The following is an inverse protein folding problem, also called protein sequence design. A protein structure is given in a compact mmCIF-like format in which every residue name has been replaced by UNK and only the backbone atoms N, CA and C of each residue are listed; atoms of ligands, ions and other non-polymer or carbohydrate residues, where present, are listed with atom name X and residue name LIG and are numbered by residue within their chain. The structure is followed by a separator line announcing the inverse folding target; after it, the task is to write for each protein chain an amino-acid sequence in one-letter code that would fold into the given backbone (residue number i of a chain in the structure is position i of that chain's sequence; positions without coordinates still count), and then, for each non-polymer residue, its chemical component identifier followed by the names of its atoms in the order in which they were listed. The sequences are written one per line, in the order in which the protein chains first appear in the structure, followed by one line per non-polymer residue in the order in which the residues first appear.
data_IF_731531275112
#
_entry.id   IF_731531275112
#
_cell.length_a   1.000
_cell.length_b   1.000
_cell.length_c   1.000
_cell.angle_alpha   90.00
_cell.angle_beta   90.00
_cell.angle_gamma   90.00
#
_symmetry.space_group_name_H-M   'P 1'
#
loop_
_entity.id
_entity.type
_entity.pdbx_description
1 polymer ?
#
# COMPACT_ATOMS: atom_id res chain seq x y z
N UNK A 1 -12.71 7.35 -12.89
CA UNK A 1 -12.66 6.26 -12.11
C UNK A 1 -11.67 6.35 -12.03
N UNK A 2 -11.19 5.59 -10.74
CA UNK A 2 -10.03 6.06 -10.20
C UNK A 2 -8.95 4.43 -10.97
N UNK A 3 -8.26 4.31 -11.57
CA UNK A 3 -7.38 3.55 -12.15
C UNK A 3 -6.07 2.54 -11.66
N UNK A 4 -5.81 3.01 -10.34
CA UNK A 4 -4.61 2.94 -9.76
C UNK A 4 -4.82 4.27 -8.28
N UNK A 5 -4.06 3.35 -7.17
CA UNK A 5 -3.62 4.17 -6.37
C UNK A 5 -2.75 3.77 -5.52
N UNK A 6 -2.41 4.60 -4.43
CA UNK A 6 -0.98 4.09 -3.51
C UNK A 6 -1.51 3.63 -2.40
N UNK A 7 -1.08 2.74 -1.84
CA UNK A 7 -0.84 2.38 -0.06
C UNK A 7 0.23 2.73 -0.08
N UNK A 8 -0.03 4.17 1.19
CA UNK A 8 1.04 4.71 2.08
C UNK A 8 0.50 4.12 3.89
N UNK A 9 1.86 3.59 4.16
CA UNK A 9 1.87 3.62 5.59
C UNK A 9 2.18 4.81 6.67
N UNK A 10 1.60 4.57 8.02
CA UNK A 10 2.25 6.07 8.70
C UNK A 10 3.35 5.48 9.35
N UNK A 11 4.14 4.02 9.16
CA UNK A 11 5.64 3.64 9.54
C UNK A 11 5.96 2.71 8.90
N UNK A 12 6.87 1.79 8.94
CA UNK A 12 6.92 0.22 9.12
C UNK A 12 6.05 -1.07 9.91
N UNK A 13 5.67 -1.30 9.52
CA UNK A 13 5.00 -2.80 9.91
C UNK A 13 3.25 -2.35 10.48
N UNK A 14 2.81 -1.27 9.97
CA UNK A 14 1.68 -1.12 10.09
C UNK A 14 0.59 -1.75 9.58
N UNK A 15 0.87 -2.87 8.92
CA UNK A 15 0.31 -3.99 7.56
C UNK A 15 -0.25 -3.37 6.63
N UNK A 16 0.62 -2.74 5.88
CA UNK A 16 0.09 -2.47 4.44
C UNK A 16 -0.52 -3.63 3.64
N UNK A 17 0.90 -4.47 3.84
CA UNK A 17 0.00 -5.78 2.99
C UNK A 17 -1.11 -6.43 3.37
N UNK A 18 -1.29 -6.40 4.80
CA UNK A 18 -2.95 -6.94 5.39
C UNK A 18 -3.78 -5.92 4.89
N UNK A 19 -3.51 -4.44 4.69
CA UNK A 19 -5.09 -3.58 4.14
C UNK A 19 -4.97 -4.09 2.39
N UNK A 20 -3.68 -3.82 2.04
CA UNK A 20 -3.89 -3.76 0.80
C UNK A 20 -4.71 -5.59 0.30
N UNK A 21 -4.43 -6.44 0.65
CA UNK A 21 -4.96 -7.73 0.60
C UNK A 21 -6.24 -7.47 1.03
N UNK A 22 -6.65 -6.71 1.85
CA UNK A 22 -8.24 -7.03 2.00
C UNK A 22 -9.12 -6.01 1.22
N UNK A 23 -7.99 -4.86 0.54
CA UNK A 23 -8.76 -3.82 -0.58
C UNK A 23 -8.99 -4.67 -1.95
N UNK A 24 -7.68 -5.81 -2.34
CA UNK A 24 -7.81 -6.00 -3.23
C UNK A 24 -8.79 -7.18 -3.46
N UNK A 25 -8.83 -8.11 -2.35
CA UNK A 25 -10.30 -8.95 -1.87
C UNK A 25 -11.56 -8.30 -1.48
N UNK A 26 -11.88 -6.85 -1.18
CA UNK A 26 -13.17 -6.14 -1.45
C UNK A 26 -13.17 -5.52 -3.18
N UNK A 27 -12.46 -5.17 -3.80
CA UNK A 27 -12.37 -4.78 -5.08
C UNK A 27 -12.63 -6.01 -5.78
N UNK A 28 -12.25 -7.20 -5.55
CA UNK A 28 -12.66 -8.72 -6.82
C UNK A 28 -13.77 -9.20 -6.14
N UNK A 29 -14.57 -9.07 -5.06
CA UNK A 29 -15.78 -9.53 -4.71
C UNK A 29 -16.87 -7.92 -5.49
N UNK A 30 -16.24 -7.21 -5.98
CA UNK A 30 -17.23 -6.41 -7.28
C UNK A 30 -16.90 -6.41 -8.43
N UNK A 31 -16.41 -7.76 -9.04
CA UNK A 31 -16.35 -7.78 -10.18
C UNK A 31 -15.41 -7.47 -11.02
N UNK A 32 -14.29 -6.52 -10.05
CA UNK A 32 -12.75 -5.60 -10.83
C UNK A 32 -11.87 -6.83 -11.04
N UNK A 33 -11.29 -6.40 -12.44
CA UNK A 33 -9.88 -7.51 -12.27
C UNK A 33 -8.92 -5.95 -11.74
N UNK A 34 -8.69 -6.96 -10.56
CA UNK A 34 -7.10 -5.91 -10.21
C UNK A 34 -5.71 -6.45 -10.04
N UNK A 35 -4.51 -5.91 -9.86
CA UNK A 35 -3.11 -6.28 -9.98
C UNK A 35 -2.74 -5.73 -8.43
N UNK A 36 -2.04 -6.16 -7.93
CA UNK A 36 -0.90 -5.79 -7.00
C UNK A 36 -0.06 -5.31 -7.42
N UNK A 37 1.05 -4.61 -7.41
CA UNK A 37 2.32 -3.54 -7.51
C UNK A 37 2.81 -2.87 -6.19
N UNK A 38 4.38 -4.10 -6.50
CA UNK A 38 5.49 -3.48 -5.23
C UNK A 38 6.60 -2.93 -5.82
N UNK A 39 6.97 -1.58 -6.22
CA UNK A 39 7.64 -1.25 -7.07
C UNK A 39 9.02 -1.64 -6.61
N UNK A 40 8.63 -1.21 -5.72
CA UNK A 40 10.17 -1.63 -4.32
C UNK A 40 10.35 -2.33 -3.40
N UNK A 41 10.98 -3.47 -3.26
CA UNK A 41 10.95 -4.26 -2.22
C UNK A 41 12.63 -4.51 -1.59
N UNK A 42 12.45 -4.16 -0.25
CA UNK A 42 13.83 -4.52 0.26
C UNK A 42 13.68 -5.82 1.53
N UNK A 43 14.74 -6.41 1.02
CA UNK A 43 14.75 -7.32 2.49
C UNK A 43 13.98 -9.06 1.71
N UNK A 44 14.11 -9.18 0.32
CA UNK A 44 14.05 -10.15 -0.41
C UNK A 44 14.72 -11.54 -0.55
N UNK A 45 14.25 -12.53 -0.27
CA UNK A 45 14.79 -13.53 -0.20
C UNK A 45 15.20 -14.22 -1.56
N UNK A 46 16.51 -14.88 -1.81
CA UNK A 46 17.09 -15.67 -2.93
C UNK A 46 16.45 -17.19 -3.07
N UNK A 47 15.64 -17.29 -4.12
CA UNK A 47 14.96 -18.67 -4.37
C UNK A 47 15.95 -18.87 -6.07
N UNK A 48 15.35 -20.08 -6.49
CA UNK A 48 15.11 -20.44 -7.40
C UNK A 48 14.98 -19.74 -9.02
N UNK A 49 14.03 -18.96 -8.83
CA UNK A 49 13.55 -18.10 -9.64
C UNK A 49 13.86 -16.18 -9.36
N UNK A 50 15.26 -15.93 -8.62
CA UNK A 50 15.53 -14.83 -8.41
C UNK A 50 15.20 -14.32 -7.14
N UNK A 51 15.26 -13.10 -6.83
CA UNK A 51 14.76 -12.40 -5.33
C UNK A 51 13.33 -12.26 -5.31
N UNK A 52 12.71 -12.60 -4.12
CA UNK A 52 11.45 -12.56 -4.07
C UNK A 52 11.19 -12.22 -2.52
N UNK A 53 10.06 -10.93 -2.47
CA UNK A 53 9.53 -10.50 -1.61
C UNK A 53 8.33 -11.13 -0.90
N UNK A 54 8.17 -11.09 0.11
CA UNK A 54 6.93 -11.79 0.70
C UNK A 54 5.82 -10.79 0.35
N UNK A 55 5.99 -9.75 0.63
CA UNK A 55 4.60 -8.74 0.55
C UNK A 55 4.14 -8.62 -0.94
N UNK A 56 5.19 -8.60 -1.85
CA UNK A 56 4.81 -8.66 -3.58
C UNK A 56 4.09 -10.18 -3.67
N UNK A 57 4.70 -11.11 -3.14
CA UNK A 57 4.37 -12.73 -3.32
C UNK A 57 2.65 -12.76 -2.80
N UNK A 58 1.81 -11.75 -1.58
CA UNK A 58 1.07 -11.78 -1.43
C UNK A 58 0.08 -10.56 -1.95
N UNK A 59 0.63 -9.85 -2.52
CA UNK A 59 -0.37 -9.00 -3.45
C UNK A 59 -0.57 -9.81 -4.60
N UNK A 60 0.35 -10.54 -5.34
CA UNK A 60 0.55 -11.27 -6.50
C UNK A 60 -0.69 -12.87 -6.43
N UNK A 61 -0.83 -13.13 -4.98
CA UNK A 61 -2.15 -14.16 -4.72
C UNK A 61 -3.55 -13.55 -3.80
N UNK A 62 -3.20 -12.03 -3.97
CA UNK A 62 -4.47 -11.54 -3.69
C UNK A 62 -5.53 -11.07 -4.76
N UNK A 63 -4.79 -10.76 -5.71
CA UNK A 63 -4.78 -9.90 -7.02
C UNK A 63 -6.12 -11.09 -7.81
N UNK A 64 -6.99 -10.25 -8.16
CA UNK A 64 -7.71 -11.30 -9.18
C UNK A 64 -7.11 -11.78 -10.27
N UNK A 65 -5.81 -10.58 -11.15
CA UNK A 65 -5.16 -11.04 -12.41
C UNK A 65 -4.23 -11.43 -11.76
N UNK A 66 -3.53 -12.47 -12.78
CA UNK A 66 -1.98 -12.70 -12.21
C UNK A 66 -1.22 -12.07 -13.47
N UNK A 67 -0.20 -11.61 -13.04
CA UNK A 67 1.07 -11.08 -13.53
C UNK A 67 2.34 -11.69 -13.41
N UNK A 68 3.60 -11.41 -14.49
CA UNK A 68 5.08 -11.85 -14.33
C UNK A 68 5.32 -11.39 -13.01
N UNK A 69 5.85 -12.05 -12.31
CA UNK A 69 6.67 -11.11 -10.56
C UNK A 69 7.35 -9.77 -11.17
N UNK A 70 8.36 -9.77 -12.26
CA UNK A 70 9.46 -8.92 -12.65
C UNK A 70 8.21 -7.52 -13.23
N UNK A 71 7.17 -7.55 -13.57
CA UNK A 71 6.27 -6.64 -13.46
C UNK A 71 5.81 -5.88 -12.23
N UNK A 72 5.36 -6.98 -11.34
CA UNK A 72 4.80 -6.38 -10.29
C UNK A 72 6.09 -6.29 -9.35
N UNK A 73 7.07 -6.50 -9.08
CA UNK A 73 8.00 -6.16 -8.13
C UNK A 73 9.47 -5.99 -9.16
N UNK A 74 9.23 -4.65 -9.61
CA UNK A 74 11.02 -4.61 -10.74
C UNK A 74 12.35 -4.27 -10.14
N UNK A 75 11.84 -4.17 -8.41
CA UNK A 75 13.44 -3.85 -8.07
C UNK A 75 13.22 -4.51 -6.44
N UNK A 76 13.41 -5.63 -6.38
CA UNK A 76 13.36 -6.71 -5.10
C UNK A 76 15.24 -6.44 -4.88
N UNK A 77 15.12 -6.25 -3.64
CA UNK A 77 16.37 -5.60 -3.40
C UNK A 77 16.94 -6.57 -1.96
N UNK A 78 18.12 -7.58 -2.02
CA UNK A 78 18.34 -8.20 -0.72
C UNK A 78 18.57 -8.08 0.84
N UNK A 79 18.62 -6.38 0.70
CA UNK A 79 19.33 -6.13 2.16
C UNK A 79 18.18 -5.71 2.45
N UNK A 80 17.83 -6.04 4.25
CA UNK A 80 16.53 -5.88 4.75
C UNK A 80 17.06 -4.46 5.20
N UNK A 81 17.34 -3.15 4.72
CA UNK A 81 17.61 -2.07 5.29
C UNK A 81 16.37 -1.12 4.17
N UNK A 82 16.20 0.20 4.47
CA UNK A 82 16.04 1.19 3.29
C UNK A 82 16.25 0.97 2.04
N UNK A 83 15.44 1.46 1.20
CA UNK A 83 15.60 0.80 0.04
C UNK A 83 16.35 1.80 -0.74
N UNK A 84 16.91 3.19 -0.64
CA UNK A 84 18.41 3.74 -1.05
C UNK A 84 19.45 3.09 -0.62
N UNK A 85 19.53 2.24 0.58
CA UNK A 85 20.65 1.73 1.25
C UNK A 85 20.93 0.61 0.40
N UNK A 86 19.83 -0.24 0.59
CA UNK A 86 20.02 -1.56 -0.10
C UNK A 86 20.22 -1.25 -1.59
N UNK A 87 20.19 -0.24 -2.30
CA UNK A 87 20.11 0.28 -3.65
C UNK A 87 21.57 0.09 -3.85
N UNK A 88 21.68 1.26 -3.12
CA UNK A 88 23.49 1.51 -3.03
C UNK A 88 24.41 0.41 -2.84
N UNK A 89 24.15 -0.60 -1.97
CA UNK A 89 24.85 -1.78 -1.63
C UNK A 89 25.09 -2.54 -2.62
N UNK A 90 23.59 -3.02 -3.19
CA UNK A 90 23.87 -3.63 -4.43
C UNK A 90 24.09 -2.89 -5.73
N UNK A 91 24.65 -1.84 -5.98
CA UNK A 91 24.76 -1.01 -6.87
C UNK A 91 23.56 -1.10 -8.07
N UNK A 92 22.24 -0.93 -7.80
CA UNK A 92 20.79 -0.14 -8.42
C UNK A 92 20.72 0.33 -8.20
N UNK A 93 20.19 1.08 -9.63
CA UNK A 93 19.86 2.16 -9.18
C UNK A 93 18.01 2.33 -9.69
N UNK A 94 17.84 3.05 -8.45
CA UNK A 94 16.14 2.88 -8.75
C UNK A 94 15.59 4.00 -9.37
N UNK A 95 14.77 3.69 -10.87
CA UNK A 95 14.26 4.72 -11.52
C UNK A 95 13.34 5.16 -11.76
N UNK A 96 12.58 5.87 -12.10
CA UNK A 96 11.05 6.58 -11.99
C UNK A 96 10.50 6.00 -13.16
N UNK A 97 11.37 6.11 -14.53
CA UNK A 97 10.94 5.55 -15.63
C UNK A 97 10.29 4.20 -15.44
N UNK A 98 11.44 3.73 -15.45
CA UNK A 98 10.83 1.65 -14.85
C UNK A 98 9.99 1.76 -14.19
N UNK A 99 9.63 2.49 -12.94
CA UNK A 99 8.57 2.48 -12.06
C UNK A 99 7.02 2.71 -12.86
N UNK A 100 7.27 3.70 -13.69
CA UNK A 100 5.96 3.96 -14.63
C UNK A 100 5.65 3.48 -15.71
N UNK A 101 6.71 2.70 -16.47
CA UNK A 101 6.49 1.78 -17.29
C UNK A 101 5.84 0.56 -16.98
N UNK A 102 6.23 0.07 -15.42
CA UNK A 102 5.36 -1.17 -15.11
C UNK A 102 4.33 -0.57 -14.79
N UNK A 103 4.23 0.46 -14.04
CA UNK A 103 2.33 1.15 -13.98
C UNK A 103 1.64 1.05 -14.69
N UNK A 104 2.06 1.88 -15.98
CA UNK A 104 1.08 1.71 -17.29
C UNK A 104 1.02 0.23 -17.83
N UNK A 105 1.63 -0.74 -17.98
CA UNK A 105 1.79 -1.88 -18.16
C UNK A 105 0.45 -2.72 -17.62
N UNK A 106 0.71 -2.65 -16.30
CA UNK A 106 -0.41 -2.89 -15.22
C UNK A 106 -1.44 -2.38 -15.82
N UNK A 107 -1.54 -0.94 -15.73
CA UNK A 107 -3.21 -0.58 -16.08
C UNK A 107 -3.89 -0.88 -17.19
N UNK A 108 -3.02 -1.29 -18.19
CA UNK A 108 -3.59 -1.84 -19.51
C UNK A 108 -4.04 -2.74 -19.28
N UNK A 109 -4.02 -3.65 -18.22
CA UNK A 109 -4.30 -5.01 -18.02
C UNK A 109 -5.53 -5.56 -17.33
N UNK A 110 -5.66 -4.24 -16.58
CA UNK A 110 -6.87 -4.42 -14.77
C UNK A 110 -7.57 -3.28 -15.22
N UNK A 111 -8.87 -3.38 -14.07
CA UNK A 111 -9.67 -2.29 -14.31
C UNK A 111 -9.09 -1.35 -12.85
N UNK A 112 -8.03 -1.73 -11.59
CA UNK A 112 -7.51 -1.69 -11.15
C UNK A 112 -5.90 -2.07 -10.85
N UNK A 113 -5.33 -1.11 -10.34
CA UNK A 113 -4.00 -1.53 -9.95
C UNK A 113 -3.69 -0.95 -8.40
N UNK A 114 -3.54 -1.62 -7.77
CA UNK A 114 -3.13 -1.19 -6.22
C UNK A 114 -1.52 -1.44 -5.73
N UNK A 115 -1.31 0.07 -5.62
CA UNK A 115 0.52 0.34 -5.73
C UNK A 115 0.77 0.41 -4.10
N UNK A 116 1.36 -0.72 -3.45
CA UNK A 116 2.34 -0.93 -2.18
C UNK A 116 3.34 -0.44 -2.14
N UNK A 117 3.71 0.69 -1.41
CA UNK A 117 4.91 1.42 -0.88
C UNK A 117 5.77 0.78 -0.31
N UNK A 118 6.67 1.01 0.56
CA UNK A 118 7.86 0.88 1.09
C UNK A 118 7.82 1.73 2.56
N UNK A 119 7.74 0.99 3.57
CA UNK A 119 7.91 1.93 4.76
C UNK A 119 7.25 2.88 4.79
N UNK A 120 7.46 4.07 5.39
CA UNK A 120 6.27 5.05 5.64
C UNK A 120 6.08 5.98 4.53
N UNK A 121 5.71 7.46 4.27
CA UNK A 121 5.85 8.14 3.71
C UNK A 121 6.83 8.81 3.01
N UNK A 122 7.85 9.15 3.63
CA UNK A 122 8.91 9.86 2.94
C UNK A 122 10.25 8.84 2.75
N UNK A 123 9.96 7.54 1.91
CA UNK A 123 10.71 6.33 1.89
C UNK A 123 11.90 6.76 0.92
N UNK A 124 12.94 6.96 1.65
CA UNK A 124 14.26 7.78 -0.11
C UNK A 124 14.48 5.94 -0.85
N UNK A 125 14.47 6.68 -2.00
CA UNK A 125 15.06 5.76 -2.86
C UNK A 125 16.65 5.82 -3.73
N UNK A 126 17.00 7.15 -3.88
CA UNK A 126 18.05 7.66 -3.52
C UNK A 126 18.71 8.70 -2.50
N UNK A 127 19.90 9.33 -2.72
CA UNK A 127 20.18 10.11 -1.69
C UNK A 127 19.37 11.76 -1.73
N UNK A 128 18.84 11.86 -2.81
CA UNK A 128 17.94 12.96 -3.42
C UNK A 128 16.12 12.50 -3.35
N UNK A 129 16.51 11.74 -3.61
CA UNK A 129 14.46 10.94 -4.25
C UNK A 129 14.16 10.18 -3.25
N UNK A 130 12.84 10.32 -2.58
CA UNK A 130 11.78 9.71 -2.11
C UNK A 130 10.59 9.12 -3.37
N UNK A 131 10.14 7.90 -2.93
CA UNK A 131 9.49 7.43 -3.64
C UNK A 131 7.91 8.08 -3.72
N UNK A 132 7.69 8.66 -2.78
CA UNK A 132 6.90 9.81 -2.51
C UNK A 132 6.79 10.77 -3.28
N UNK A 133 8.11 11.34 -4.40
CA UNK A 133 8.14 11.87 -5.73
C UNK A 133 7.26 11.49 -6.94
N UNK A 134 7.58 10.21 -7.19
CA UNK A 134 7.31 9.11 -7.88
C UNK A 134 5.89 9.35 -8.22
N UNK A 135 5.08 8.92 -6.81
CA UNK A 135 3.81 8.68 -6.73
C UNK A 135 3.18 10.47 -6.85
N UNK A 136 3.90 11.23 -6.42
CA UNK A 136 3.35 12.39 -7.32
C UNK A 136 4.06 13.19 -8.33
N UNK A 137 4.31 12.33 -9.12
CA UNK A 137 4.58 12.44 -10.48
C UNK A 137 3.72 11.45 -11.10
N UNK A 138 3.21 10.58 -10.72
CA UNK A 138 1.80 9.93 -11.04
C UNK A 138 0.66 10.71 -10.54
N UNK A 139 0.90 11.18 -10.17
CA UNK A 139 -0.60 11.82 -9.22
C UNK A 139 -1.47 11.02 -8.97
N UNK A 140 -0.77 9.71 -8.37
CA UNK A 140 -1.36 8.73 -7.55
C UNK A 140 -2.38 8.89 -6.37
N UNK A 141 -4.06 8.70 -6.70
CA UNK A 141 -4.41 9.07 -5.39
C UNK A 141 -3.99 7.98 -4.44
N UNK A 142 -4.42 8.62 -2.84
CA UNK A 142 -3.40 7.37 -1.80
C UNK A 142 -4.52 6.98 -0.66
N UNK A 143 -4.29 6.00 -0.62
CA UNK A 143 -4.96 5.17 0.77
C UNK A 143 -3.81 5.09 1.42
N UNK A 144 -4.18 5.79 3.04
CA UNK A 144 -3.10 5.67 4.09
C UNK A 144 -3.40 4.65 5.48
N UNK A 145 -2.70 3.33 5.49
CA UNK A 145 -2.90 2.53 6.31
C UNK A 145 -2.28 2.98 7.55
N UNK A 146 -2.86 3.08 8.87
CA UNK A 146 -2.53 3.17 9.99
C UNK A 146 -2.85 2.10 11.22
N UNK A 147 -1.71 2.05 11.31
CA UNK A 147 -1.71 0.90 12.53
C UNK A 147 -1.75 1.13 13.83
N UNK A 148 -2.58 0.63 14.20
CA UNK A 148 -3.28 1.43 15.62
C UNK A 148 -2.33 0.58 16.67
N UNK A 149 -1.58 1.99 17.33
CA UNK A 149 -0.87 1.81 18.67
C UNK A 149 -0.52 3.00 19.36
N UNK A 150 0.37 2.86 20.20
CA UNK A 150 0.47 4.09 20.89
C UNK A 150 1.53 5.19 20.11
N UNK A 151 1.00 6.63 19.72
CA UNK A 151 2.01 7.39 18.87
C UNK A 151 0.93 7.53 17.57
N UNK A 152 0.37 6.38 17.30
CA UNK A 152 -0.29 6.52 15.67
C UNK A 152 -1.22 7.52 15.68
N UNK A 153 -2.37 8.06 16.11
CA UNK A 153 -2.89 9.52 16.04
C UNK A 153 -1.77 10.65 15.50
N UNK A 154 0.00 11.06 16.12
CA UNK A 154 0.80 11.93 15.50
C UNK A 154 1.30 11.40 14.22
N UNK A 155 1.62 10.06 13.93
CA UNK A 155 2.37 9.79 12.72
C UNK A 155 1.12 9.82 11.37
N UNK A 156 -0.01 9.46 11.86
CA UNK A 156 -1.71 9.43 10.94
C UNK A 156 -1.78 10.94 10.83
N UNK A 157 -2.01 11.98 11.12
CA UNK A 157 -1.57 13.20 11.39
C UNK A 157 -0.79 14.17 10.08
N UNK A 158 0.71 14.23 10.32
CA UNK A 158 1.82 14.20 10.15
C UNK A 158 1.84 13.75 8.76
N UNK A 159 1.64 11.93 8.14
CA UNK A 159 1.26 11.63 7.10
C UNK A 159 0.51 12.24 6.31
N UNK A 160 -0.88 12.25 6.99
CA UNK A 160 -2.14 12.86 5.77
C UNK A 160 -1.62 14.22 5.65
N UNK A 161 -1.07 15.25 6.28
CA UNK A 161 -0.64 16.62 6.03
C UNK A 161 0.56 16.32 4.93
N UNK A 162 1.37 15.76 5.13
CA UNK A 162 2.34 15.69 4.00
C UNK A 162 1.97 15.16 2.95
N UNK A 163 0.63 14.23 2.92
CA UNK A 163 0.44 13.87 1.38
C UNK A 163 -0.52 14.76 0.87
N UNK A 164 -1.22 15.88 1.82
CA UNK A 164 -2.13 16.89 0.81
C UNK A 164 -1.26 18.16 0.69
N UNK A 165 0.11 17.92 1.50
CA UNK A 165 1.20 19.48 1.27
C UNK A 165 1.97 18.71 -0.41
N UNK A 166 1.73 17.61 -0.64
CA UNK A 166 2.38 17.34 -1.50
C UNK A 166 1.61 17.02 -3.18
N UNK A 167 -0.06 17.91 -2.96
CA UNK A 167 -0.95 18.03 -3.73
C UNK A 167 -1.48 16.65 -4.40
N UNK A 168 -1.39 15.67 -3.21
CA UNK A 168 -2.12 14.35 -3.70
C UNK A 168 -3.32 14.32 -3.18
N UNK A 169 -4.07 13.48 -3.26
CA UNK A 169 -5.76 13.19 -3.08
C UNK A 169 -5.56 11.93 -2.03
N UNK A 170 -5.98 12.35 -0.34
CA UNK A 170 -6.09 11.47 0.18
C UNK A 170 -7.68 10.76 0.09
N UNK A 171 -7.63 9.86 -0.48
CA UNK A 171 -8.92 9.14 -1.22
C UNK A 171 -9.60 7.82 -0.29
N UNK A 172 -8.88 7.74 1.10
CA UNK A 172 -9.22 7.05 2.03
C UNK A 172 -8.42 6.60 3.00
N UNK A 173 -8.32 6.04 4.30
CA UNK A 173 -7.66 5.19 5.44
C UNK A 173 -8.06 4.04 5.94
N UNK A 174 -7.52 2.91 6.24
CA UNK A 174 -7.75 2.03 6.66
C UNK A 174 -7.09 1.43 8.61
N UNK A 175 -7.86 1.84 9.15
CA UNK A 175 -7.20 0.84 10.65
C UNK A 175 -7.00 0.31 10.72
N UNK A 176 -5.39 -0.45 10.65
CA UNK A 176 -5.29 -1.79 11.16
C UNK A 176 -4.58 -2.09 12.70
N UNK A 177 -5.29 -2.98 12.70
CA UNK A 177 -5.16 -3.45 14.77
C UNK A 177 -3.89 -3.68 14.70
N UNK A 178 -2.84 -3.51 15.29
CA UNK A 178 -1.45 -4.18 15.18
C UNK A 178 -1.19 -4.99 16.04
N UNK A 179 -1.84 -4.29 17.50
CA UNK A 179 -1.86 -4.64 18.61
C UNK A 179 -3.11 -5.09 19.89
N UNK A 180 -3.32 -5.83 20.56
CA UNK A 180 -4.16 -6.85 20.44
C UNK A 180 -5.05 -5.54 21.90
N UNK A 181 -3.91 -5.18 22.67
CA UNK A 181 -3.66 -4.81 23.83
C UNK A 181 -3.75 -3.14 23.97
N UNK A 182 -3.96 -2.94 22.67
CA UNK A 182 -4.07 -1.14 22.38
C UNK A 182 -5.45 -0.74 23.29
N UNK A 183 -4.99 -0.21 24.39
CA UNK A 183 -6.07 0.70 25.43
C UNK A 183 -7.31 1.69 24.45
N UNK A 184 -8.39 1.97 24.94
CA UNK A 184 -8.71 3.33 24.45
C UNK A 184 -9.41 3.33 22.75
N UNK A 185 -8.72 2.61 22.34
CA UNK A 185 -9.08 1.64 20.53
C UNK A 185 -10.08 2.60 20.16
N UNK A 186 -11.43 2.85 20.73
CA UNK A 186 -12.65 3.36 20.34
C UNK A 186 -12.16 5.35 20.38
N UNK A 187 -11.99 5.76 21.39
CA UNK A 187 -11.19 6.92 21.20
C UNK A 187 -10.45 7.37 20.39
N UNK A 188 -9.43 6.35 19.65
CA UNK A 188 -8.27 6.59 19.07
C UNK A 188 -8.89 6.56 17.64
N UNK A 189 -10.13 5.67 16.91
CA UNK A 189 -10.50 5.41 16.27
C UNK A 189 -11.31 6.75 15.77
N UNK A 190 -12.34 7.46 16.73
CA UNK A 190 -12.91 8.38 16.84
C UNK A 190 -11.71 9.77 16.91
N UNK A 191 -10.91 10.17 17.33
CA UNK A 191 -9.77 10.80 16.81
C UNK A 191 -9.50 11.15 15.61
N UNK A 192 -8.94 9.84 14.82
CA UNK A 192 -8.69 9.29 13.46
C UNK A 192 -9.81 10.18 12.39
N UNK A 193 -10.65 9.62 12.91
CA UNK A 193 -12.08 9.85 12.27
C UNK A 193 -12.26 11.69 12.07
N UNK A 194 -11.89 12.22 13.14
CA UNK A 194 -12.33 13.63 13.29
C UNK A 194 -10.87 14.27 12.07
N UNK A 195 -9.93 14.05 12.36
CA UNK A 195 -8.74 14.49 12.19
C UNK A 195 -8.52 14.36 10.35
N UNK A 196 -8.37 13.33 9.85
CA UNK A 196 -8.14 12.39 8.51
C UNK A 196 -9.24 13.13 7.73
N UNK A 197 -8.48 14.06 6.73
CA UNK A 197 -10.19 14.33 5.99
C UNK A 197 -9.86 13.39 4.44
N UNK A 198 -10.20 12.36 5.11
CA UNK A 198 -10.71 11.21 3.73
C UNK A 198 -11.53 10.09 4.79
N UNK A 199 -12.84 9.49 3.77
CA UNK A 199 -13.36 8.13 4.55
C UNK A 199 -12.44 7.49 4.92
N UNK A 200 -13.09 7.14 6.48
CA UNK A 200 -12.53 5.21 6.52
C UNK A 200 -12.85 3.85 6.07
N UNK A 201 -12.63 3.77 5.33
CA UNK A 201 -12.32 2.01 4.43
C UNK A 201 -12.78 0.86 5.22
N UNK A 202 -12.72 1.13 6.34
CA UNK A 202 -12.48 -0.01 7.27
C UNK A 202 -11.50 -0.46 8.00
N UNK A 203 -11.58 -1.08 9.20
CA UNK A 203 -11.15 -1.51 10.32
C UNK A 203 -10.69 -2.86 10.56
N UNK A 204 -9.37 -3.01 10.71
CA UNK A 204 -8.75 -4.94 10.29
C UNK A 204 -8.35 -4.84 11.79
N UNK A 205 -9.49 -6.06 12.65
CA UNK A 205 -8.69 -6.38 13.51
C UNK A 205 -7.73 -7.31 13.99
N UNK A 206 -7.06 -7.21 15.17
CA UNK A 206 -6.60 -8.16 15.09
C UNK A 206 -6.08 -9.63 15.02
N UNK A 207 -5.47 -10.25 13.98
CA UNK A 207 -5.58 -11.48 13.79
C UNK A 207 -4.34 -12.11 13.56
N UNK A 208 -3.97 -13.33 14.04
CA UNK A 208 -3.17 -14.31 14.30
C UNK A 208 -3.35 -15.05 12.35
N UNK A 209 -2.39 -14.42 12.27
CA UNK A 209 -2.12 -14.97 10.40
C UNK A 209 -2.40 -14.46 9.63
N UNK A 210 -3.21 -13.28 9.62
CA UNK A 210 -3.94 -12.32 8.94
C UNK A 210 -4.09 -12.22 7.38
N UNK A 211 -2.66 -12.33 7.05
CA UNK A 211 -2.02 -12.82 5.43
C UNK A 211 -2.87 -14.08 4.67
N UNK A 212 -3.46 -14.94 6.14
CA UNK A 212 -3.96 -16.06 4.78
C UNK A 212 -5.28 -16.26 5.16
N UNK A 213 -5.69 -15.18 5.78
CA UNK A 213 -7.65 -14.95 5.82
C UNK A 213 -8.42 -14.25 5.12
N UNK A 214 -9.51 -14.48 4.64
CA UNK A 214 -10.14 -13.43 3.51
C UNK A 214 -10.63 -12.31 4.88
N UNK A 215 -9.97 -11.22 4.41
CA UNK A 215 -9.93 -9.69 4.93
C UNK A 215 -11.00 -8.87 4.39
N UNK A 216 -11.46 -9.34 3.02
CA UNK A 216 -12.40 -8.01 2.45
C UNK A 216 -13.29 -7.72 3.10
N UNK A 217 -13.96 -8.18 3.87
CA UNK A 217 -15.50 -8.38 4.71
C UNK A 217 -15.16 -6.90 5.34
N UNK A 218 -13.95 -6.65 6.11
CA UNK A 218 -13.14 -5.38 6.83
C UNK A 218 -13.52 -4.37 5.97
N UNK A 219 -13.47 -4.20 4.46
CA UNK A 219 -13.07 -2.95 4.26
C UNK A 219 -14.74 -2.50 2.62
N UNK A 220 -14.46 -1.24 3.05
CA UNK A 220 -15.73 -0.64 2.39
C UNK A 220 -14.71 -0.10 0.96
N UNK A 221 -14.91 -0.51 -0.33
CA UNK A 221 -14.29 0.13 -1.49
C UNK A 221 -15.49 1.20 -1.91
N UNK A 222 -16.61 1.27 -1.52
CA UNK A 222 -17.22 2.32 -2.27
C UNK A 222 -16.83 3.93 -2.59
N UNK A 223 -15.79 4.17 -1.55
CA UNK A 223 -15.51 5.22 -2.00
C UNK A 223 -14.27 5.77 -2.92
N UNK A 224 -14.13 4.75 -3.53
CA UNK A 224 -12.66 4.37 -4.22
C UNK A 224 -13.62 4.03 -5.77
N UNK A 225 -14.26 3.13 -5.65
CA UNK A 225 -15.19 2.89 -6.94
C UNK A 225 -16.18 3.40 -6.81
N UNK A 226 -17.22 3.95 -6.30
CA UNK A 226 -18.70 4.10 -6.04
C UNK A 226 -19.47 3.44 -6.02
N UNK A 227 -20.82 3.63 -5.81
CA UNK A 227 -21.74 2.49 -5.56
C UNK A 227 -21.99 1.47 -6.78
N UNK A 228 -22.43 0.15 -6.58
CA UNK A 228 -22.50 -1.08 -7.44
C UNK A 228 -23.70 -0.49 -8.41
N UNK A 229 -23.71 -0.58 -9.89
CA UNK A 229 -24.58 0.05 -10.64
C UNK A 229 -25.73 -1.30 -10.05
N UNK A 230 -26.90 -0.90 -9.76
CA UNK A 230 -27.97 -1.74 -9.80
C UNK A 230 -28.73 -2.21 -11.26
N UNK A 231 -28.38 -3.61 -10.91
CA UNK A 231 -28.72 -4.56 -12.00
C UNK A 231 -30.08 -4.94 -12.00
#
# INVERSE_FOLDING_TARGET
MIDAFFIAGTDTDVGKTVASKAILQALSARDLTTIGYKPVAAGCEKTEHGFRNSDALHLLQAASKKMDYEDINPYALELATSPHIAAKYENVTIEYEVLSDKLAKLKANSDMVLVEGAGGWRVPVSDSDYLSSWVKQEQLPVVLVVGIKLGCLSHAQLTAESIKADGLNLVGWVANRINPGTEHYADIITMLEQHIDAPKLGEIPYLLSAKRQDLGKYIDVTPLVGEPEHA
#
